data_IF_483551525846
#
_entry.id   IF_483551525846
#
_cell.length_a   1.000
_cell.length_b   1.000
_cell.length_c   1.000
_cell.angle_alpha   90.00
_cell.angle_beta   90.00
_cell.angle_gamma   90.00
#
_symmetry.space_group_name_H-M   'P 1'
#
loop_
_entity.id
_entity.type
_entity.pdbx_description
1 polymer ?
#
# COMPACT_ATOMS: atom_id res chain seq x y z
N UNK A 1 -1.34 17.14 10.33
CA UNK A 1 -0.91 15.83 9.75
C UNK A 1 -0.79 16.49 8.70
N UNK A 2 0.16 15.32 7.72
CA UNK A 2 0.28 15.49 6.62
C UNK A 2 -0.48 15.12 5.25
N UNK A 3 -0.90 15.35 4.40
CA UNK A 3 -1.79 14.81 3.16
C UNK A 3 -1.15 14.20 2.54
N UNK A 4 -1.52 12.97 2.14
CA UNK A 4 -1.17 11.58 1.22
C UNK A 4 0.11 12.48 0.15
N UNK A 5 -0.57 13.88 -0.40
CA UNK A 5 0.10 14.61 -1.44
C UNK A 5 1.28 15.31 -1.10
N UNK A 6 1.80 15.23 0.37
CA UNK A 6 2.97 15.97 1.11
C UNK A 6 3.97 14.79 1.03
N UNK A 7 3.41 13.23 0.79
CA UNK A 7 4.13 11.92 1.20
C UNK A 7 4.92 11.54 -0.14
N UNK A 8 6.41 11.39 -0.13
CA UNK A 8 6.78 10.87 -1.32
C UNK A 8 6.08 9.23 -1.24
N UNK A 9 6.71 8.85 -2.47
CA UNK A 9 5.92 7.51 -3.24
C UNK A 9 5.19 8.01 -4.52
N UNK A 10 4.98 6.63 -5.05
CA UNK A 10 5.12 6.02 -6.67
C UNK A 10 3.51 6.17 -6.68
N UNK A 11 2.51 6.36 -6.11
CA UNK A 11 0.97 6.90 -6.35
C UNK A 11 0.99 8.03 -7.22
N UNK A 12 0.17 7.64 -8.66
CA UNK A 12 -0.06 8.36 -9.21
C UNK A 12 -1.45 9.13 -8.80
N UNK A 13 -2.16 10.33 -9.81
CA UNK A 13 -3.30 10.85 -9.20
C UNK A 13 -4.40 9.68 -9.43
N UNK A 14 -4.17 8.81 -10.68
CA UNK A 14 -5.06 7.72 -11.06
C UNK A 14 -5.14 6.84 -10.00
N UNK A 15 -4.08 6.40 -8.92
CA UNK A 15 -4.18 5.80 -8.43
C UNK A 15 -4.97 6.34 -7.14
N UNK A 16 -5.22 7.57 -6.65
CA UNK A 16 -6.02 8.34 -5.56
C UNK A 16 -7.22 8.03 -6.06
N UNK A 17 -7.94 8.35 -7.70
CA UNK A 17 -8.87 8.65 -7.57
C UNK A 17 -9.51 6.73 -7.60
N UNK A 18 -8.49 6.00 -7.85
CA UNK A 18 -8.93 4.39 -7.66
C UNK A 18 -9.19 4.10 -6.24
N UNK A 19 -8.63 4.72 -5.37
CA UNK A 19 -8.56 4.69 -3.60
C UNK A 19 -10.53 5.26 -3.58
N UNK A 20 -10.05 6.04 -4.02
CA UNK A 20 -11.36 7.33 -3.63
C UNK A 20 -12.80 6.50 -4.17
N UNK A 21 -12.53 5.64 -5.23
CA UNK A 21 -13.83 4.78 -5.52
C UNK A 21 -14.21 3.89 -5.27
N UNK A 22 -13.28 3.37 -4.56
CA UNK A 22 -13.66 1.72 -3.61
C UNK A 22 -13.81 2.16 -2.53
N UNK A 23 -13.21 3.17 -1.72
CA UNK A 23 -13.93 3.86 -0.04
C UNK A 23 -15.09 4.45 -0.37
N UNK A 24 -15.66 4.81 -1.81
CA UNK A 24 -16.73 5.35 -1.87
C UNK A 24 -18.09 4.23 -1.69
N UNK A 25 -17.72 3.27 -1.99
CA UNK A 25 -19.03 2.01 -1.84
C UNK A 25 -18.88 1.71 -0.33
N UNK A 26 -18.09 1.68 0.25
CA UNK A 26 -18.24 1.30 2.52
C UNK A 26 -18.28 2.57 2.93
N UNK A 27 -18.70 4.15 2.65
CA UNK A 27 -19.24 5.60 3.09
C UNK A 27 -20.37 4.86 3.78
N UNK A 28 -21.17 4.41 3.52
CA UNK A 28 -22.14 3.50 4.33
C UNK A 28 -22.18 2.59 5.45
N UNK A 29 -20.99 2.26 5.87
CA UNK A 29 -20.54 1.15 6.45
C UNK A 29 -20.57 1.91 8.42
N UNK A 30 -20.90 0.87 8.97
CA UNK A 30 -21.04 1.56 10.54
C UNK A 30 -19.42 1.17 10.88
N UNK A 31 -18.63 0.62 10.47
CA UNK A 31 -16.97 0.08 10.35
C UNK A 31 -16.36 -0.06 9.06
N UNK A 32 -15.31 0.02 8.82
CA UNK A 32 -14.07 -0.69 8.15
C UNK A 32 -12.84 -0.97 8.33
N UNK A 33 -12.43 -2.01 7.73
CA UNK A 33 -11.29 -2.41 8.30
C UNK A 33 -10.40 -2.46 6.64
N UNK A 34 -9.20 -2.46 6.46
CA UNK A 34 -8.36 -2.11 5.32
C UNK A 34 -7.57 -2.83 5.85
N UNK A 35 -6.49 -3.58 5.16
CA UNK A 35 -5.30 -4.35 5.72
C UNK A 35 -4.74 -3.85 4.16
N UNK A 36 -3.35 -3.31 4.11
CA UNK A 36 -2.42 -3.14 3.15
C UNK A 36 -1.16 -3.94 3.18
N UNK A 37 -0.51 -4.43 2.27
CA UNK A 37 0.43 -4.90 2.07
C UNK A 37 1.80 -4.55 0.69
N UNK A 38 2.43 -3.82 1.43
CA UNK A 38 3.31 -2.75 0.40
C UNK A 38 2.68 -1.36 1.31
N UNK A 39 3.83 -0.94 1.71
CA UNK A 39 3.58 0.21 2.95
C UNK A 39 4.56 1.42 2.10
N UNK A 40 5.66 1.17 1.76
CA UNK A 40 6.22 1.72 1.59
C UNK A 40 6.96 3.33 2.61
N UNK A 41 6.08 4.27 2.40
CA UNK A 41 5.99 5.40 2.98
C UNK A 41 5.01 6.08 3.84
N UNK A 42 3.87 5.33 4.23
CA UNK A 42 2.74 5.13 4.15
C UNK A 42 1.65 6.17 3.31
N UNK A 43 2.24 6.32 1.75
CA UNK A 43 0.91 7.41 1.47
C UNK A 43 -0.08 6.78 0.50
N UNK A 44 -0.84 5.32 0.55
CA UNK A 44 -1.53 4.57 0.08
C UNK A 44 -2.54 4.72 1.60
N UNK A 45 -1.48 4.50 2.45
CA UNK A 45 -2.59 3.92 3.92
C UNK A 45 -3.16 5.41 3.99
N UNK A 46 -2.44 6.50 3.92
CA UNK A 46 -3.12 8.05 4.20
C UNK A 46 -4.44 8.16 3.54
N UNK A 47 -4.13 7.84 2.11
CA UNK A 47 -5.17 8.00 0.81
C UNK A 47 -6.04 6.91 1.52
N UNK A 48 -6.02 6.26 2.35
CA UNK A 48 -7.47 5.32 2.73
C UNK A 48 -7.92 5.97 3.84
N UNK A 49 -7.06 6.86 4.61
CA UNK A 49 -7.41 6.60 5.64
C UNK A 49 -8.39 8.51 5.80
N UNK A 50 -7.84 9.32 4.95
CA UNK A 50 -8.28 10.66 4.03
C UNK A 50 -9.64 10.34 3.22
N UNK A 51 -9.72 9.45 2.67
CA UNK A 51 -10.87 8.49 1.77
C UNK A 51 -11.93 8.10 2.89
N UNK A 52 -12.04 7.81 4.11
CA UNK A 52 -12.16 6.72 4.50
C UNK A 52 -12.61 7.62 6.09
N UNK A 53 -12.50 9.10 5.74
CA UNK A 53 -12.71 9.84 7.45
C UNK A 53 -13.60 10.23 7.64
N UNK A 54 -14.83 9.72 6.99
CA UNK A 54 -16.29 10.20 7.27
C UNK A 54 -17.10 9.11 8.16
N UNK A 55 -16.18 7.60 8.12
CA UNK A 55 -16.79 6.33 9.02
C UNK A 55 -15.44 6.28 9.41
N UNK A 56 -16.33 5.08 10.72
CA UNK A 56 -15.26 4.93 11.17
C UNK A 56 -14.67 3.81 10.83
N UNK A 57 -13.26 3.49 11.14
CA UNK A 57 -12.08 2.65 10.32
C UNK A 57 -10.58 2.69 10.95
N UNK A 58 -10.39 1.58 10.58
CA UNK A 58 -9.05 0.77 10.94
C UNK A 58 -8.14 0.46 9.76
N UNK A 59 -6.67 1.39 9.61
CA UNK A 59 -5.86 0.66 8.20
C UNK A 59 -4.87 -0.30 8.99
N UNK A 60 -4.59 -1.52 9.06
CA UNK A 60 -3.47 -2.42 8.99
C UNK A 60 -2.70 -1.80 7.49
N UNK A 61 -1.25 -1.44 7.72
CA UNK A 61 -0.42 -1.43 7.07
C UNK A 61 0.55 -2.27 7.20
N UNK A 62 1.74 -2.75 6.24
CA UNK A 62 2.44 -3.80 6.40
C UNK A 62 3.70 -3.69 5.73
N UNK A 63 5.25 -4.03 6.08
CA UNK A 63 6.61 -3.63 5.09
C UNK A 63 7.27 -4.22 5.41
N UNK A 64 8.57 -4.30 4.66
CA UNK A 64 9.61 -5.01 5.40
C UNK A 64 10.68 -3.79 5.00
N UNK A 65 10.93 -3.21 5.99
CA UNK A 65 11.67 -1.81 6.11
C UNK A 65 13.16 -1.72 5.62
N UNK A 66 13.15 -2.45 4.53
CA UNK A 66 14.69 -3.04 3.80
C UNK A 66 15.59 -1.68 3.27
N UNK A 67 14.62 -0.67 3.44
CA UNK A 67 14.57 0.43 2.45
C UNK A 67 14.67 0.10 0.73
N UNK A 68 14.68 1.78 0.01
CA UNK A 68 14.36 1.22 -1.34
C UNK A 68 14.95 2.08 -2.12
N UNK A 69 16.15 1.16 -3.30
CA UNK A 69 17.05 1.80 -4.38
C UNK A 69 16.40 2.05 -5.54
N UNK A 70 15.54 1.16 -5.50
CA UNK A 70 14.77 1.31 -6.91
C UNK A 70 15.67 0.88 -7.89
N UNK A 71 15.45 0.52 -9.37
CA UNK A 71 16.05 -0.26 -10.13
C UNK A 71 17.58 0.49 -10.91
N UNK A 72 18.27 -0.03 -11.48
CA UNK A 72 19.50 0.55 -11.58
C UNK A 72 19.94 1.07 -12.82
N UNK A 73 20.29 2.01 -13.41
CA UNK A 73 20.43 3.07 -14.40
C UNK A 73 20.22 2.33 -15.95
N UNK A 74 21.31 1.23 -16.00
CA UNK A 74 20.93 -0.11 -16.49
C UNK A 74 19.71 -0.51 -17.30
N UNK A 75 19.04 -0.43 -16.15
CA UNK A 75 17.51 -1.11 -16.13
C UNK A 75 16.47 -0.40 -16.84
N UNK A 76 16.67 0.93 -16.61
CA UNK A 76 16.08 1.79 -16.63
C UNK A 76 16.27 2.00 -18.31
N UNK A 77 17.41 2.07 -18.54
CA UNK A 77 17.94 2.56 -19.98
C UNK A 77 17.22 1.54 -20.71
N UNK A 78 17.27 -0.09 -20.16
CA UNK A 78 16.76 -1.32 -20.99
C UNK A 78 15.28 -0.99 -21.19
N UNK A 79 14.60 -0.42 -20.35
CA UNK A 79 12.84 -0.18 -20.28
C UNK A 79 12.87 0.66 -20.82
N UNK A 80 13.43 2.03 -21.65
CA UNK A 80 13.51 2.83 -21.96
C UNK A 80 12.59 3.80 -21.10
N UNK A 81 12.96 3.96 -20.47
CA UNK A 81 11.95 4.54 -19.20
C UNK A 81 13.23 5.84 -19.33
N UNK A 82 12.64 7.32 -18.98
CA UNK A 82 12.88 8.53 -19.03
C UNK A 82 13.54 9.13 -17.78
N UNK A 83 14.33 10.40 -17.70
CA UNK A 83 14.92 11.03 -16.86
C UNK A 83 14.07 11.59 -15.46
N UNK A 84 12.94 11.99 -15.94
CA UNK A 84 11.70 12.22 -15.16
C UNK A 84 11.60 10.83 -13.66
N UNK A 85 11.67 9.35 -14.56
CA UNK A 85 11.31 8.53 -13.60
C UNK A 85 12.77 7.95 -12.69
N UNK A 86 13.82 8.25 -13.80
CA UNK A 86 15.20 8.27 -12.78
C UNK A 86 14.87 9.55 -11.83
N UNK A 87 14.73 10.72 -11.96
CA UNK A 87 14.78 11.63 -10.85
C UNK A 87 13.84 11.25 -9.66
N UNK A 88 12.41 10.88 -10.34
CA UNK A 88 11.10 10.21 -9.33
C UNK A 88 12.01 9.21 -8.72
N UNK A 89 12.76 7.89 -8.98
CA UNK A 89 13.20 7.11 -8.40
C UNK A 89 14.68 7.15 -7.39
N UNK A 90 14.90 8.45 -7.92
CA UNK A 90 16.14 9.50 -6.41
C UNK A 90 15.62 9.90 -5.62
N UNK A 91 14.12 10.17 -6.38
CA UNK A 91 13.74 11.08 -4.75
C UNK A 91 12.88 10.33 -3.73
N UNK A 92 12.80 8.37 -3.97
CA UNK A 92 12.11 8.01 -3.22
C UNK A 92 13.20 6.82 -2.49
N UNK A 93 14.04 6.91 -3.20
CA UNK A 93 15.94 6.16 -2.11
C UNK A 93 15.76 6.28 -0.87
N UNK A 94 16.02 5.53 0.42
CA UNK A 94 16.17 5.66 1.41
C UNK A 94 16.94 4.52 2.10
N UNK A 95 17.15 4.65 3.02
CA UNK A 95 17.43 3.25 4.01
C UNK A 95 16.72 2.78 4.44
N UNK A 96 16.61 1.83 5.32
CA UNK A 96 15.40 0.85 6.01
C UNK A 96 15.13 2.25 7.29
N UNK A 97 16.40 2.42 8.16
CA UNK A 97 15.83 3.29 8.80
C UNK A 97 15.51 4.98 8.72
N UNK A 98 15.75 5.04 7.40
CA UNK A 98 14.87 6.29 7.19
C UNK A 98 13.51 6.24 6.57
N UNK A 99 13.27 4.59 5.90
CA UNK A 99 11.83 4.63 5.37
C UNK A 99 10.88 4.34 6.80
N UNK A 100 11.83 3.31 7.76
CA UNK A 100 10.89 3.31 8.81
C UNK A 100 10.51 4.34 10.21
N UNK A 101 11.52 5.49 10.04
CA UNK A 101 10.72 6.48 10.83
C UNK A 101 10.17 7.32 10.01
N UNK A 102 10.54 7.56 8.70
CA UNK A 102 8.85 8.04 8.05
C UNK A 102 7.83 8.05 8.17
N UNK A 103 7.60 6.23 7.75
CA UNK A 103 6.37 5.15 7.98
C UNK A 103 5.88 5.91 8.97
N UNK A 104 6.72 5.92 9.98
CA UNK A 104 6.27 6.31 11.73
C UNK A 104 5.56 7.48 11.95
N UNK A 105 6.57 8.77 11.25
CA UNK A 105 6.16 10.07 11.34
C UNK A 105 4.63 10.18 10.52
N UNK A 106 4.55 9.89 9.16
CA UNK A 106 3.39 10.14 8.59
C UNK A 106 1.89 9.66 8.99
N UNK A 107 2.30 8.53 9.73
CA UNK A 107 0.96 7.68 10.34
C UNK A 107 0.60 8.18 11.70
N UNK A 108 1.84 9.05 11.94
CA UNK A 108 1.43 9.80 13.72
C UNK A 108 0.05 10.52 13.98
N UNK A 109 -0.75 9.61 15.03
CA UNK A 109 -1.98 10.30 15.08
C UNK A 109 -3.23 9.90 14.47
N UNK A 110 -3.08 9.07 13.28
CA UNK A 110 -4.42 8.42 12.26
C UNK A 110 -3.96 6.99 12.62
N UNK A 111 -5.42 6.14 12.99
CA UNK A 111 -6.27 5.18 13.14
C UNK A 111 -5.54 4.11 12.24
N UNK A 112 -4.07 3.67 12.19
CA UNK A 112 -3.46 3.37 11.16
C UNK A 112 -2.48 2.34 12.25
N UNK A 113 -2.43 1.16 12.19
CA UNK A 113 -1.24 0.61 12.42
C UNK A 113 -0.47 -0.28 11.78
N UNK A 114 0.76 0.02 11.74
CA UNK A 114 2.03 0.04 11.00
C UNK A 114 2.80 -1.53 11.90
N UNK A 115 3.07 -2.29 10.70
CA UNK A 115 3.62 -4.11 11.11
C UNK A 115 4.80 -4.20 10.46
N UNK A 116 6.18 -4.09 10.69
CA UNK A 116 7.49 -3.84 10.20
C UNK A 116 7.68 -5.33 10.09
N UNK A 117 7.13 -6.38 9.31
CA UNK A 117 7.60 -7.91 8.80
C UNK A 117 7.11 -8.08 7.66
N UNK A 118 7.18 -9.17 7.10
CA UNK A 118 7.15 -9.59 5.66
C UNK A 118 5.84 -10.38 5.52
N UNK A 119 5.12 -10.31 4.62
CA UNK A 119 3.58 -11.20 4.53
C UNK A 119 4.35 -12.44 3.93
N UNK A 120 3.67 -13.34 5.10
CA UNK A 120 3.04 -14.56 4.78
C UNK A 120 1.79 -15.48 4.97
N UNK A 121 1.63 -16.20 3.83
CA UNK A 121 0.70 -16.74 3.48
C UNK A 121 0.21 -17.89 4.56
N UNK A 122 -0.79 -18.40 5.73
CA UNK A 122 -0.80 -18.56 6.76
C UNK A 122 -0.17 -17.98 8.24
N UNK A 123 0.29 -16.86 7.97
CA UNK A 123 0.81 -16.42 9.30
C UNK A 123 -0.45 -15.44 9.47
N UNK A 124 -0.53 -15.80 11.10
CA UNK A 124 -1.58 -15.33 11.88
C UNK A 124 -1.35 -13.88 12.49
N UNK A 125 -1.91 -12.83 11.29
CA UNK A 125 -2.12 -11.55 11.12
C UNK A 125 -2.89 -10.95 12.35
N UNK A 126 -3.21 -9.58 13.02
CA UNK A 126 -4.10 -8.77 13.96
C UNK A 126 -5.18 -8.82 12.88
N UNK A 127 -5.04 -8.65 11.45
CA UNK A 127 -6.26 -8.53 10.83
C UNK A 127 -6.89 -9.65 10.18
N UNK A 128 -8.42 -10.14 10.82
CA UNK A 128 -8.77 -11.40 11.15
C UNK A 128 -9.69 -11.20 9.54
N UNK A 129 -10.51 -9.99 8.91
CA UNK A 129 -11.34 -9.91 8.25
C UNK A 129 -11.66 -8.78 7.21
N UNK A 130 -10.63 -8.41 6.75
CA UNK A 130 -10.71 -6.90 6.34
C UNK A 130 -11.79 -6.76 5.27
N UNK A 131 -12.24 -5.77 5.13
CA UNK A 131 -12.80 -5.26 4.26
C UNK A 131 -12.68 -4.88 2.66
N UNK A 132 -11.34 -4.27 2.80
CA UNK A 132 -10.19 -3.88 1.92
C UNK A 132 -9.40 -4.35 1.81
N UNK A 133 -8.65 -5.08 0.91
CA UNK A 133 -7.31 -6.15 0.75
C UNK A 133 -6.60 -4.96 -0.22
N UNK A 134 -5.53 -4.09 0.14
CA UNK A 134 -4.96 -3.62 -0.91
C UNK A 134 -3.39 -4.09 -1.17
N UNK A 135 -2.97 -4.60 -1.99
CA UNK A 135 -1.76 -5.17 -2.45
C UNK A 135 -0.84 -4.36 -3.33
N UNK A 136 0.16 -4.14 -2.68
CA UNK A 136 0.99 -3.28 -3.76
C UNK A 136 2.60 -3.61 -2.83
N UNK A 137 3.01 -4.73 -2.67
CA UNK A 137 3.83 -5.50 -2.68
C UNK A 137 4.99 -5.82 -3.66
N UNK A 138 5.60 -6.85 -3.52
CA UNK A 138 6.96 -7.26 -4.65
C UNK A 138 6.45 -7.55 -5.88
N UNK A 139 5.26 -8.11 -6.09
CA UNK A 139 4.61 -8.04 -7.35
C UNK A 139 5.14 -9.34 -8.31
N UNK A 140 6.02 -10.23 -7.02
CA UNK A 140 6.64 -11.44 -7.57
C UNK A 140 5.32 -12.49 -7.73
N UNK A 141 5.52 -13.69 -8.92
CA UNK A 141 4.39 -14.76 -9.04
C UNK A 141 4.06 -15.33 -7.80
N UNK A 142 5.43 -15.43 -7.02
CA UNK A 142 4.73 -16.09 -5.57
C UNK A 142 3.92 -15.81 -4.55
N UNK A 143 3.98 -14.38 -4.52
CA UNK A 143 3.40 -13.61 -3.42
C UNK A 143 2.04 -13.40 -3.80
N UNK A 144 1.88 -12.65 -4.79
CA UNK A 144 0.96 -12.80 -5.50
C UNK A 144 -0.11 -13.43 -5.95
N UNK A 145 0.40 -14.65 -6.33
CA UNK A 145 -0.61 -16.20 -5.55
C UNK A 145 -1.25 -16.34 -4.47
N UNK A 146 0.27 -16.20 -3.33
CA UNK A 146 -0.79 -16.29 -1.98
C UNK A 146 -1.70 -15.42 -1.66
N UNK A 147 -1.24 -14.19 -2.26
CA UNK A 147 -2.24 -13.29 -1.82
C UNK A 147 -3.67 -13.77 -2.50
N UNK A 148 -3.94 -14.18 -4.02
CA UNK A 148 -5.09 -14.63 -4.28
C UNK A 148 -5.48 -16.10 -3.56
N UNK A 149 -4.47 -16.94 -2.87
CA UNK A 149 -4.91 -17.69 -2.40
C UNK A 149 -5.71 -17.19 -0.48
N UNK A 150 -4.83 -16.23 -0.25
CA UNK A 150 -5.48 -15.83 0.98
C UNK A 150 -6.79 -14.95 0.32
N UNK A 151 -6.91 -14.23 -0.41
CA UNK A 151 -8.47 -13.90 -0.68
C UNK A 151 -9.18 -14.63 -0.99
N UNK A 152 -9.29 -15.72 -1.49
CA UNK A 152 -10.03 -16.78 -1.96
C UNK A 152 -10.60 -17.33 -0.15
N UNK A 153 -9.89 -17.44 0.75
CA UNK A 153 -10.70 -17.48 1.74
C UNK A 153 -11.15 -16.82 2.71
N UNK A 154 -11.32 -15.63 2.31
CA UNK A 154 -11.45 -14.67 3.11
C UNK A 154 -12.88 -14.00 2.43
N UNK A 155 -12.90 -13.64 1.03
CA UNK A 155 -14.32 -13.25 -0.17
C UNK A 155 -15.06 -13.60 0.91
N UNK A 156 -15.94 -12.58 0.96
CA UNK A 156 -17.38 -12.55 1.04
C UNK A 156 -18.05 -11.40 0.02
N UNK A 157 -18.99 -11.16 0.09
CA UNK A 157 -19.86 -10.43 -0.30
C UNK A 157 -19.48 -8.98 0.25
N UNK A 158 -19.47 -8.31 -0.75
CA UNK A 158 -19.11 -6.68 0.01
C UNK A 158 -17.83 -6.30 0.18
N UNK A 159 -16.54 -7.27 -0.05
CA UNK A 159 -15.12 -7.18 0.35
C UNK A 159 -14.31 -6.33 -1.19
N UNK A 160 -13.50 -6.07 -0.92
CA UNK A 160 -13.06 -5.95 -2.43
C UNK A 160 -11.35 -5.89 -2.66
N UNK A 161 -10.83 -6.88 -3.48
CA UNK A 161 -9.15 -7.04 -3.49
C UNK A 161 -8.75 -5.69 -4.28
N UNK A 162 -7.87 -5.24 -4.01
CA UNK A 162 -7.06 -4.00 -5.12
C UNK A 162 -6.11 -4.56 -5.41
N UNK A 163 -5.45 -4.71 -6.05
CA UNK A 163 -3.92 -5.31 -6.30
C UNK A 163 -3.28 -4.05 -7.29
N UNK A 164 -2.24 -3.23 -7.20
CA UNK A 164 -1.55 -2.18 -8.03
C UNK A 164 -0.63 -3.17 -8.62
N UNK A 165 -0.38 -2.08 -9.64
CA UNK A 165 0.87 -2.58 -10.69
C UNK A 165 0.72 -4.38 -11.56
N UNK A 166 -0.88 -4.14 -11.56
CA UNK A 166 -1.45 -5.46 -12.18
C UNK A 166 -0.69 -5.40 -13.95
N UNK A 167 0.26 -5.04 -14.46
CA UNK A 167 0.66 -5.30 -15.65
C UNK A 167 0.58 -6.55 -16.24
N UNK A 168 -0.60 -6.47 -17.15
CA UNK A 168 -0.52 -7.95 -17.83
C UNK A 168 0.80 -8.27 -18.42
N UNK A 169 1.09 -9.59 -18.55
CA UNK A 169 2.23 -10.45 -18.86
C UNK A 169 1.62 -10.75 -20.04
#
# INVERSE_FOLDING_TARGET
MAQHNDIRGWMMDGDYNAIEKVCSEFLNRDYVEVFEIGTLYGKSAIAFDDALKTVPHHITTMDVCEGWIGPSDEIIEMLGLDDNFKAMRDANRSTAEEQFDEIHTNILNRDITFIDDKWELGYDYPVVSPDIVFYDGSHSYVETRDILQYWSEIAVEGKVLVIDDLIGL
#
